data_IF_519455900269
#
_entry.id   IF_519455900269
#
_cell.length_a   1.000
_cell.length_b   1.000
_cell.length_c   1.000
_cell.angle_alpha   90.00
_cell.angle_beta   90.00
_cell.angle_gamma   90.00
#
_symmetry.space_group_name_H-M   'P 1'
#
loop_
_entity.id
_entity.type
_entity.pdbx_description
1 polymer ?
#
# COMPACT_ATOMS: atom_id res chain seq x y z
N UNK A 1 -20.43 -33.01 -18.76
CA UNK A 1 -19.46 -31.45 -18.59
C UNK A 1 -19.54 -30.72 -19.43
N UNK A 2 -20.07 -29.04 -19.40
CA UNK A 2 -19.65 -28.53 -20.80
C UNK A 2 -18.15 -27.78 -21.08
N UNK A 3 -17.98 -27.98 -22.37
CA UNK A 3 -16.56 -27.40 -22.81
C UNK A 3 -15.75 -26.21 -21.71
N UNK A 4 -14.79 -25.56 -21.38
CA UNK A 4 -14.40 -24.62 -21.02
C UNK A 4 -14.27 -23.86 -22.30
N UNK A 5 -15.09 -22.92 -22.92
CA UNK A 5 -14.67 -21.94 -23.85
C UNK A 5 -13.64 -22.05 -23.82
N UNK A 6 -12.04 -21.79 -24.66
CA UNK A 6 -11.06 -21.13 -24.55
C UNK A 6 -11.15 -19.78 -24.76
N UNK A 7 -10.37 -18.81 -24.34
CA UNK A 7 -10.68 -17.24 -24.57
C UNK A 7 -10.08 -16.99 -25.46
N UNK A 8 -10.66 -16.63 -26.79
CA UNK A 8 -10.67 -16.04 -28.28
C UNK A 8 -9.14 -15.41 -27.81
N UNK A 9 -8.24 -15.29 -29.01
CA UNK A 9 -7.19 -14.92 -28.93
C UNK A 9 -7.51 -13.14 -28.88
N UNK A 10 -7.92 -12.52 -29.20
CA UNK A 10 -8.31 -11.49 -29.58
C UNK A 10 -8.70 -10.94 -28.62
N UNK A 11 -9.33 -11.44 -27.53
CA UNK A 11 -10.03 -11.19 -26.04
C UNK A 11 -9.11 -10.25 -24.96
N UNK A 12 -8.07 -11.43 -25.03
CA UNK A 12 -6.47 -10.79 -24.11
C UNK A 12 -5.93 -9.31 -25.07
N UNK A 13 -5.67 -9.53 -26.46
CA UNK A 13 -5.57 -8.30 -27.35
C UNK A 13 -6.16 -7.27 -27.01
N UNK A 14 -7.48 -7.60 -27.41
CA UNK A 14 -7.99 -6.06 -26.70
C UNK A 14 -8.43 -5.75 -25.29
N UNK A 15 -8.46 -6.88 -24.24
CA UNK A 15 -8.39 -6.25 -22.59
C UNK A 15 -6.39 -5.82 -22.77
N UNK A 16 -5.76 -5.90 -23.34
CA UNK A 16 -4.37 -5.25 -23.41
C UNK A 16 -4.51 -3.70 -23.81
N UNK A 17 -5.00 -3.93 -25.34
CA UNK A 17 -6.16 -2.15 -25.90
C UNK A 17 -6.25 -1.45 -24.67
N UNK A 18 -7.37 -1.97 -24.21
CA UNK A 18 -8.08 -1.16 -23.07
C UNK A 18 -7.82 -0.51 -21.88
N UNK A 19 -6.67 -1.40 -21.77
CA UNK A 19 -5.92 -1.28 -19.98
C UNK A 19 -4.71 0.03 -20.52
N UNK A 20 -4.29 -0.13 -21.87
CA UNK A 20 -2.94 0.97 -21.98
C UNK A 20 -3.90 2.39 -22.49
N UNK A 21 -4.95 2.14 -23.32
CA UNK A 21 -5.76 2.93 -23.24
C UNK A 21 -6.01 4.22 -22.03
N UNK A 22 -6.38 2.94 -21.14
CA UNK A 22 -7.41 3.63 -19.95
C UNK A 22 -6.16 4.19 -18.76
N UNK A 23 -4.74 3.84 -18.84
CA UNK A 23 -3.89 4.09 -17.97
C UNK A 23 -3.52 5.30 -18.51
N UNK A 24 -3.09 5.52 -20.24
CA UNK A 24 -3.00 7.03 -20.95
C UNK A 24 -3.88 7.88 -20.63
N UNK A 25 -5.05 7.55 -20.86
CA UNK A 25 -6.47 8.41 -20.14
C UNK A 25 -6.22 9.28 -18.34
N UNK A 26 -5.54 8.08 -17.83
CA UNK A 26 -5.63 8.72 -16.46
C UNK A 26 -4.56 9.35 -16.01
N UNK A 27 -3.72 9.74 -16.99
CA UNK A 27 -2.22 10.42 -17.46
C UNK A 27 -0.90 9.77 -16.63
N UNK A 28 -1.01 8.86 -16.65
CA UNK A 28 0.08 7.88 -15.84
C UNK A 28 1.19 7.77 -16.82
N UNK A 29 2.41 8.55 -16.40
CA UNK A 29 3.57 8.45 -17.27
C UNK A 29 4.36 6.99 -16.94
N UNK A 30 4.20 7.15 -15.54
CA UNK A 30 5.07 5.66 -15.27
C UNK A 30 3.98 4.27 -14.39
N UNK A 31 4.38 3.47 -15.12
CA UNK A 31 3.56 1.71 -15.05
C UNK A 31 4.52 0.92 -14.36
N UNK A 32 4.50 1.14 -12.99
CA UNK A 32 5.05 -0.22 -12.07
C UNK A 32 4.29 -1.22 -12.10
N UNK A 33 5.48 -2.40 -12.14
CA UNK A 33 4.30 -4.10 -12.33
C UNK A 33 5.41 -4.42 -11.82
N UNK A 34 4.07 -5.59 -10.57
CA UNK A 34 5.31 -6.67 -9.85
C UNK A 34 5.69 -7.84 -10.98
N UNK A 35 6.47 -8.38 -10.76
CA UNK A 35 6.47 -9.78 -11.49
C UNK A 35 6.44 -10.80 -10.96
N UNK A 36 7.13 -11.41 -9.53
CA UNK A 36 6.14 -12.57 -9.00
C UNK A 36 4.43 -12.55 -9.00
N UNK A 37 3.73 -13.47 -9.52
CA UNK A 37 2.68 -13.73 -9.56
C UNK A 37 1.76 -12.81 -10.26
N UNK A 38 2.27 -11.79 -10.65
CA UNK A 38 1.44 -11.05 -11.76
C UNK A 38 2.29 -10.71 -12.92
N UNK A 39 3.44 -10.37 -13.48
CA UNK A 39 3.79 -10.53 -14.70
C UNK A 39 4.20 -11.80 -15.15
N UNK A 40 4.59 -12.88 -14.61
CA UNK A 40 4.39 -14.06 -14.08
C UNK A 40 3.59 -14.89 -13.74
N UNK A 41 3.35 -16.00 -13.56
CA UNK A 41 2.05 -16.91 -13.06
C UNK A 41 2.78 -17.45 -12.05
N UNK A 42 3.70 -17.27 -11.38
CA UNK A 42 4.20 -18.35 -10.80
C UNK A 42 5.10 -17.11 -9.24
N UNK A 43 5.23 -17.62 -8.52
CA UNK A 43 5.56 -17.39 -7.01
C UNK A 43 7.19 -17.56 -6.93
N UNK A 44 8.48 -16.75 -7.77
CA UNK A 44 9.46 -17.10 -7.48
C UNK A 44 10.18 -17.71 -6.22
N UNK A 45 9.83 -16.65 -5.19
CA UNK A 45 10.32 -16.83 -3.68
C UNK A 45 11.17 -15.77 -3.64
N UNK A 46 11.58 -15.07 -4.95
CA UNK A 46 13.03 -14.21 -5.21
C UNK A 46 14.02 -14.97 -5.33
N UNK A 47 14.32 -16.48 -5.60
CA UNK A 47 15.18 -17.46 -5.90
C UNK A 47 14.99 -18.36 -6.64
N UNK A 48 14.21 -17.88 -7.85
CA UNK A 48 14.75 -18.61 -8.91
C UNK A 48 15.96 -19.40 -9.61
N UNK A 49 15.91 -20.81 -9.54
CA UNK A 49 16.43 -21.82 -9.64
C UNK A 49 16.89 -22.34 -11.03
N UNK A 50 16.12 -22.12 -12.30
CA UNK A 50 15.85 -22.48 -13.44
C UNK A 50 16.64 -21.52 -14.30
N UNK A 51 16.90 -21.61 -15.56
CA UNK A 51 16.84 -20.40 -16.58
C UNK A 51 16.02 -19.71 -17.27
N UNK A 52 16.48 -18.48 -17.29
CA UNK A 52 15.87 -17.35 -18.12
C UNK A 52 14.39 -17.44 -18.75
N UNK A 53 14.83 -18.93 -19.83
CA UNK A 53 13.96 -19.79 -21.12
C UNK A 53 12.79 -20.27 -20.22
N UNK A 54 13.33 -21.13 -19.50
CA UNK A 54 12.27 -21.66 -18.39
C UNK A 54 11.52 -21.11 -17.86
N UNK A 55 11.42 -19.64 -16.89
CA UNK A 55 10.88 -18.93 -15.90
C UNK A 55 9.99 -18.04 -17.36
N UNK A 56 10.56 -17.61 -18.71
CA UNK A 56 10.19 -17.14 -20.16
C UNK A 56 8.88 -17.45 -20.36
N UNK A 57 8.29 -19.56 -19.98
CA UNK A 57 7.01 -20.01 -20.22
C UNK A 57 6.24 -19.78 -19.20
N UNK A 58 6.56 -18.72 -17.77
CA UNK A 58 5.49 -18.20 -17.03
C UNK A 58 4.93 -17.07 -17.24
N UNK A 59 5.43 -16.21 -18.42
CA UNK A 59 5.45 -14.87 -18.37
C UNK A 59 3.69 -14.51 -19.31
N UNK A 60 2.70 -14.24 -18.25
CA UNK A 60 1.55 -13.81 -18.51
C UNK A 60 1.48 -13.12 -20.09
N UNK A 61 0.87 -13.69 -20.76
CA UNK A 61 0.50 -13.00 -22.47
C UNK A 61 -0.21 -11.74 -22.43
N UNK A 62 -0.71 -11.25 -21.50
CA UNK A 62 -1.52 -9.98 -21.26
C UNK A 62 -0.70 -8.59 -21.18
N UNK A 63 0.80 -9.64 -20.10
CA UNK A 63 1.80 -8.49 -20.22
C UNK A 63 2.75 -8.50 -21.35
N UNK A 64 3.10 -9.55 -22.24
CA UNK A 64 3.37 -9.62 -23.45
C UNK A 64 3.02 -8.58 -24.38
N UNK A 65 1.39 -8.58 -24.49
CA UNK A 65 0.69 -7.65 -25.30
C UNK A 65 0.65 -6.07 -24.58
N UNK A 66 0.40 -5.73 -23.23
CA UNK A 66 0.74 -4.17 -22.37
C UNK A 66 1.40 -3.94 -22.11
N UNK A 67 2.88 -4.22 -22.39
CA UNK A 67 4.26 -3.53 -22.13
C UNK A 67 4.65 -2.51 -23.15
N UNK A 68 4.68 -3.66 -24.97
CA UNK A 68 4.58 -2.93 -25.76
C UNK A 68 3.37 -1.40 -26.15
N UNK A 69 2.65 -1.71 -26.28
CA UNK A 69 1.52 -0.87 -25.67
C UNK A 69 1.71 0.31 -25.49
N UNK A 70 2.10 -0.09 -23.90
CA UNK A 70 2.37 1.04 -23.13
C UNK A 70 3.43 1.94 -23.10
N UNK A 71 4.65 1.58 -23.82
CA UNK A 71 5.55 2.22 -24.34
C UNK A 71 5.58 2.80 -25.76
N UNK A 72 4.60 2.68 -27.00
CA UNK A 72 3.99 2.99 -28.32
C UNK A 72 3.02 4.35 -27.74
N UNK A 73 2.33 4.22 -26.36
CA UNK A 73 1.43 5.28 -25.74
C UNK A 73 2.60 6.39 -24.92
N UNK A 74 4.07 6.59 -25.26
CA UNK A 74 4.75 7.38 -24.21
C UNK A 74 5.04 7.12 -22.99
N UNK A 75 4.21 5.73 -22.25
CA UNK A 75 4.51 5.39 -21.01
C UNK A 75 5.51 4.70 -20.69
N UNK A 76 5.89 5.07 -19.26
CA UNK A 76 6.83 4.27 -19.08
C UNK A 76 7.14 2.88 -18.43
N UNK A 77 7.74 1.93 -18.91
CA UNK A 77 7.45 0.52 -17.63
C UNK A 77 8.54 0.14 -17.09
N UNK A 78 8.20 -0.18 -15.77
CA UNK A 78 9.23 -0.34 -14.61
C UNK A 78 8.36 -1.93 -14.32
N UNK A 79 9.65 -2.69 -14.00
CA UNK A 79 9.44 -4.40 -13.03
C UNK A 79 9.72 -3.75 -12.09
N UNK A 80 8.93 -3.52 -10.88
CA UNK A 80 9.45 -3.34 -9.64
C UNK A 80 8.78 -5.03 -8.35
N UNK A 81 9.94 -5.20 -8.08
CA UNK A 81 9.84 -6.99 -6.91
C UNK A 81 10.93 -6.60 -5.71
N UNK A 82 10.39 -7.61 -5.10
CA UNK A 82 11.06 -7.75 -3.74
C UNK A 82 12.55 -8.67 -4.25
N UNK A 83 12.16 -9.58 -5.30
CA UNK A 83 12.95 -10.41 -5.84
C UNK A 83 14.87 -9.51 -5.96
N UNK A 84 15.40 -10.41 -5.25
CA UNK A 84 17.24 -9.59 -5.85
C UNK A 84 17.99 -10.18 -7.34
N UNK A 85 17.04 -11.10 -7.86
CA UNK A 85 17.40 -11.69 -8.99
C UNK A 85 17.28 -10.56 -10.35
N UNK A 86 17.92 -9.30 -10.67
CA UNK A 86 17.60 -8.24 -11.29
C UNK A 86 17.64 -8.60 -12.63
N UNK A 87 18.98 -9.40 -12.88
CA UNK A 87 19.98 -9.70 -14.27
C UNK A 87 18.89 -10.91 -14.29
N UNK A 88 18.49 -12.05 -13.85
CA UNK A 88 17.58 -13.31 -14.46
C UNK A 88 16.14 -12.48 -15.28
N UNK A 89 15.63 -11.56 -14.63
CA UNK A 89 14.48 -10.59 -14.75
C UNK A 89 14.97 -9.83 -15.78
N UNK A 90 15.98 -8.79 -16.10
CA UNK A 90 16.60 -8.24 -17.43
C UNK A 90 16.46 -9.62 -18.42
N UNK A 91 16.89 -10.49 -18.28
CA UNK A 91 17.23 -11.95 -19.20
C UNK A 91 15.59 -12.54 -19.58
N UNK A 92 14.41 -12.94 -18.65
CA UNK A 92 13.63 -12.91 -19.59
C UNK A 92 12.84 -11.94 -19.93
N UNK A 93 12.99 -10.56 -19.94
CA UNK A 93 12.11 -9.54 -20.43
C UNK A 93 12.59 -9.33 -21.72
N UNK A 94 14.38 -9.54 -22.01
CA UNK A 94 14.96 -9.72 -23.26
C UNK A 94 14.76 -10.28 -24.28
N UNK A 95 14.31 -11.61 -23.85
CA UNK A 95 13.03 -12.96 -24.48
C UNK A 95 12.04 -12.94 -24.90
N UNK A 96 11.24 -11.93 -24.14
CA UNK A 96 9.50 -11.09 -24.08
C UNK A 96 9.66 -10.73 -25.31
N UNK A 97 10.60 -9.35 -25.04
CA UNK A 97 10.51 -8.18 -25.71
C UNK A 97 11.34 -7.75 -27.36
N UNK A 98 11.43 -6.77 -27.96
CA UNK A 98 12.03 -6.69 -29.39
C UNK A 98 13.51 -5.84 -28.28
N UNK A 99 14.48 -6.02 -28.87
CA UNK A 99 15.34 -5.25 -28.30
C UNK A 99 15.55 -3.77 -27.78
N UNK A 100 14.69 -3.02 -28.68
CA UNK A 100 14.00 -1.51 -28.29
C UNK A 100 13.39 -1.25 -27.32
N UNK A 101 12.24 -2.53 -26.92
CA UNK A 101 11.29 -1.76 -25.84
C UNK A 101 11.73 -2.53 -24.63
N UNK A 102 12.46 -3.75 -24.32
CA UNK A 102 13.42 -4.20 -23.92
C UNK A 102 14.64 -3.28 -23.11
N UNK A 103 14.90 -2.31 -23.90
CA UNK A 103 16.21 -1.50 -23.58
C UNK A 103 15.61 0.17 -22.73
N UNK A 104 14.46 0.64 -23.19
CA UNK A 104 13.14 1.20 -22.48
C UNK A 104 12.87 1.00 -21.12
N UNK A 105 12.86 -0.28 -20.54
CA UNK A 105 12.58 -0.86 -19.52
C UNK A 105 13.29 -0.71 -18.28
N UNK A 106 12.65 -0.35 -16.96
CA UNK A 106 13.27 0.12 -15.80
C UNK A 106 13.31 -1.70 -15.38
N UNK A 107 14.22 -1.76 -14.33
CA UNK A 107 13.95 -3.29 -13.85
C UNK A 107 14.75 -2.90 -12.00
N UNK A 108 13.87 -2.73 -11.12
CA UNK A 108 13.96 -2.35 -9.85
C UNK A 108 13.71 -4.21 -8.59
N UNK A 109 14.68 -4.65 -8.17
CA UNK A 109 14.64 -6.14 -7.62
C UNK A 109 15.40 -5.46 -6.49
N UNK A 110 15.52 -6.25 -5.07
CA UNK A 110 16.32 -5.89 -4.22
C UNK A 110 18.09 -6.53 -4.40
N UNK A 111 18.48 -5.82 -5.44
CA UNK A 111 19.93 -6.30 -5.61
C UNK A 111 20.97 -5.79 -4.84
N UNK A 112 20.08 -4.71 -4.26
CA UNK A 112 21.22 -3.99 -3.81
C UNK A 112 22.31 -2.48 -4.56
N UNK A 113 22.01 -3.05 -5.86
CA UNK A 113 22.90 -1.76 -6.90
C UNK A 113 22.78 -0.39 -6.49
N UNK A 114 21.08 -0.31 -6.18
CA UNK A 114 20.86 0.90 -5.86
C UNK A 114 20.24 1.60 -4.86
N UNK A 115 20.99 2.14 -4.33
CA UNK A 115 20.08 2.94 -3.03
C UNK A 115 18.85 4.29 -3.14
N UNK A 116 18.43 4.72 -2.32
CA UNK A 116 17.33 6.00 -2.49
C UNK A 116 17.92 6.80 -0.89
N UNK A 117 18.29 8.25 -1.32
CA UNK A 117 17.98 9.18 0.28
C UNK A 117 17.59 9.39 0.24
N UNK A 118 16.76 10.40 1.53
CA UNK A 118 15.55 11.01 2.01
C UNK A 118 15.26 12.09 0.65
N UNK A 119 16.51 13.08 0.30
CA UNK A 119 16.31 14.16 -0.29
C UNK A 119 16.09 13.51 -1.80
N UNK A 120 16.09 12.60 -2.30
CA UNK A 120 15.72 12.08 -3.69
C UNK A 120 14.30 11.96 -3.47
N UNK A 121 13.32 11.63 -2.27
CA UNK A 121 11.97 11.00 -2.51
C UNK A 121 11.19 12.81 -2.12
N UNK A 122 11.99 13.72 -2.22
CA UNK A 122 11.09 15.04 -2.16
C UNK A 122 10.28 15.26 -3.22
N UNK A 123 10.79 14.63 -4.44
CA UNK A 123 10.01 15.65 -5.84
C UNK A 123 9.02 14.19 -6.37
N UNK A 124 9.06 13.09 -5.78
CA UNK A 124 8.22 12.27 -5.89
C UNK A 124 7.07 11.88 -5.32
N UNK A 125 6.87 12.84 -4.10
CA UNK A 125 5.74 12.46 -3.05
C UNK A 125 6.27 14.10 -2.34
N UNK A 126 4.86 14.85 -2.15
CA UNK A 126 4.83 15.59 -1.14
C UNK A 126 4.23 14.09 -0.12
N UNK A 127 5.00 14.17 0.56
CA UNK A 127 5.29 12.71 1.84
C UNK A 127 4.37 13.26 2.90
N UNK A 128 3.53 14.17 3.60
CA UNK A 128 3.33 15.15 4.49
C UNK A 128 1.96 13.80 4.66
N UNK A 129 1.14 12.77 3.91
CA UNK A 129 0.29 12.06 4.83
C UNK A 129 0.83 10.47 5.23
N UNK A 130 2.45 10.23 4.98
CA UNK A 130 3.09 8.94 5.66
C UNK A 130 4.23 9.60 6.30
N UNK A 131 4.77 10.44 6.43
CA UNK A 131 6.05 11.32 6.92
C UNK A 131 7.25 10.54 7.19
N UNK A 132 7.44 9.92 5.70
CA UNK A 132 8.68 8.97 5.01
C UNK A 132 8.29 7.24 5.77
N UNK A 133 6.87 7.27 6.20
CA UNK A 133 6.67 5.61 6.27
C UNK A 133 6.83 4.95 5.11
N UNK A 134 7.06 3.84 5.46
CA UNK A 134 7.09 3.04 3.78
C UNK A 134 8.38 3.19 2.89
N UNK A 135 9.56 3.97 3.44
CA UNK A 135 10.44 4.12 2.47
C UNK A 135 11.89 2.97 2.82
N UNK A 136 11.52 1.95 3.52
CA UNK A 136 12.07 0.51 4.21
C UNK A 136 11.46 -0.03 2.43
N UNK A 137 12.93 -1.13 2.29
CA UNK A 137 12.47 -2.15 1.14
C UNK A 137 12.43 -3.17 1.79
N UNK A 138 11.22 -3.13 2.52
CA UNK A 138 10.02 -4.10 2.68
C UNK A 138 8.57 -3.52 2.17
N UNK A 139 8.67 -2.63 1.59
CA UNK A 139 7.65 -2.04 0.91
C UNK A 139 8.21 -1.62 -0.53
N UNK A 140 6.84 -1.68 -1.25
CA UNK A 140 7.56 -1.06 -2.74
C UNK A 140 8.05 0.20 -3.03
N UNK A 141 7.03 1.43 -2.55
CA UNK A 141 7.51 2.80 -2.71
C UNK A 141 8.96 3.15 -2.98
N UNK A 142 9.82 2.89 -2.52
CA UNK A 142 11.66 3.18 -2.64
C UNK A 142 11.55 2.33 -3.84
N UNK A 143 11.20 0.97 -4.51
CA UNK A 143 11.00 0.69 -6.02
C UNK A 143 11.18 1.61 -6.52
N UNK A 144 9.66 2.06 -6.54
CA UNK A 144 8.83 3.24 -7.55
C UNK A 144 9.55 4.31 -7.27
N UNK A 145 9.92 4.87 -6.62
CA UNK A 145 10.73 6.35 -6.30
C UNK A 145 12.13 5.54 -7.69
N UNK A 146 12.96 5.02 -6.97
CA UNK A 146 13.80 4.80 -7.83
C UNK A 146 14.20 4.31 -9.46
N UNK A 147 12.98 3.85 -9.36
CA UNK A 147 12.40 3.92 -11.15
C UNK A 147 11.66 4.93 -11.80
N UNK A 148 11.12 5.91 -10.96
CA UNK A 148 10.99 7.27 -11.89
C UNK A 148 11.97 8.04 -11.51
N UNK A 149 12.89 7.85 -10.64
CA UNK A 149 14.68 8.56 -10.83
C UNK A 149 15.30 8.24 -11.97
N UNK A 150 15.32 6.31 -12.31
CA UNK A 150 15.79 6.57 -13.53
C UNK A 150 15.51 6.84 -14.71
N UNK A 151 14.07 6.54 -15.23
CA UNK A 151 13.28 6.92 -16.06
C UNK A 151 13.43 8.71 -16.13
N UNK A 152 13.53 9.59 -14.91
CA UNK A 152 13.55 10.88 -15.02
C UNK A 152 15.19 11.28 -15.33
N UNK A 153 16.00 10.35 -15.34
CA UNK A 153 17.36 10.54 -15.48
C UNK A 153 17.46 10.35 -16.91
N UNK A 154 17.15 9.32 -17.51
CA UNK A 154 17.33 9.02 -19.18
C UNK A 154 16.80 9.62 -19.97
N UNK A 155 15.95 10.50 -19.52
CA UNK A 155 15.12 12.10 -19.83
C UNK A 155 15.92 13.13 -20.32
N UNK A 156 17.11 13.02 -19.56
CA UNK A 156 17.89 14.60 -19.68
C UNK A 156 16.90 15.18 -18.17
N UNK A 157 16.06 15.04 -17.48
CA UNK A 157 15.67 15.81 -16.59
C UNK A 157 14.53 16.13 -17.19
N UNK A 158 13.45 15.93 -18.45
CA UNK A 158 12.80 16.79 -19.16
C UNK A 158 11.26 15.85 -18.58
N UNK A 159 11.43 14.95 -18.03
CA UNK A 159 9.94 14.34 -17.72
C UNK A 159 10.30 14.30 -16.21
N UNK A 160 9.44 15.15 -15.70
CA UNK A 160 9.18 14.68 -13.89
C UNK A 160 8.23 13.61 -13.73
N UNK A 161 8.53 12.54 -13.10
CA UNK A 161 7.68 11.83 -12.60
C UNK A 161 7.32 11.38 -11.45
N UNK A 162 6.40 11.92 -10.74
CA UNK A 162 5.69 11.75 -9.56
C UNK A 162 4.64 11.01 -8.67
N UNK A 163 4.13 11.08 -7.45
CA UNK A 163 3.75 9.76 -6.84
C UNK A 163 1.98 9.66 -7.97
N UNK A 164 1.39 10.88 -8.03
CA UNK A 164 0.03 10.94 -9.18
C UNK A 164 0.19 10.26 -10.62
N UNK A 165 1.38 10.51 -10.94
CA UNK A 165 1.43 10.01 -12.44
C UNK A 165 2.42 8.59 -12.42
N UNK A 166 2.12 7.95 -11.18
CA UNK A 166 2.46 6.76 -11.12
C UNK A 166 1.52 5.83 -10.96
N UNK A 167 1.48 4.70 -11.65
CA UNK A 167 0.54 3.57 -11.32
C UNK A 167 1.24 2.08 -10.62
N UNK A 168 0.97 1.50 -9.66
CA UNK A 168 1.45 0.21 -9.52
C UNK A 168 0.48 -1.23 -9.86
N UNK A 169 1.19 -2.22 -10.47
CA UNK A 169 0.14 -3.15 -10.41
C UNK A 169 0.53 -4.32 -9.91
N UNK A 170 -0.19 -5.12 -8.99
CA UNK A 170 0.58 -6.29 -7.98
C UNK A 170 -0.79 -6.78 -7.42
N UNK A 171 -0.31 -7.83 -7.18
CA UNK A 171 -1.36 -9.20 -6.95
C UNK A 171 -1.28 -8.89 -5.31
N UNK A 172 -0.24 -8.66 -4.25
CA UNK A 172 -0.66 -8.25 -2.85
C UNK A 172 -1.63 -7.00 -2.45
N UNK A 173 -2.59 -7.37 -2.00
CA UNK A 173 -3.75 -6.22 -1.74
C UNK A 173 -2.48 -5.17 -0.41
N UNK A 174 -1.93 -5.97 -0.02
CA UNK A 174 -1.07 -4.88 1.08
C UNK A 174 0.07 -4.18 0.00
N UNK A 175 0.29 -3.90 -0.71
CA UNK A 175 1.40 -3.27 -1.81
C UNK A 175 0.57 -2.23 -2.29
N UNK A 176 -0.62 -2.77 -2.92
CA UNK A 176 -1.69 -1.63 -3.52
C UNK A 176 -2.15 -0.73 -2.09
N UNK A 177 -2.16 -1.23 -0.81
CA UNK A 177 -2.77 -0.11 -0.23
C UNK A 177 -1.82 0.32 0.40
N UNK A 178 -0.54 0.05 0.45
CA UNK A 178 0.99 1.04 0.97
C UNK A 178 1.12 1.99 -0.21
N UNK A 179 0.60 1.90 -1.69
CA UNK A 179 0.93 2.82 -2.53
C UNK A 179 0.29 3.66 -2.59
N UNK A 180 -1.27 3.22 -2.31
CA UNK A 180 -2.55 4.11 -2.31
C UNK A 180 -2.57 4.97 -1.26
N UNK A 181 -1.63 4.81 0.37
CA UNK A 181 -1.64 5.28 1.14
C UNK A 181 -0.52 6.71 0.97
N UNK A 182 0.04 6.38 0.10
CA UNK A 182 1.27 7.29 -0.30
C UNK A 182 0.98 7.97 -1.16
N UNK A 183 -0.20 7.87 -2.05
CA UNK A 183 -0.85 8.68 -3.11
C UNK A 183 -0.24 8.44 -4.64
N UNK A 184 0.08 7.23 -4.35
CA UNK A 184 0.61 5.74 -5.31
C UNK A 184 -0.76 5.33 -6.41
N UNK A 185 -1.62 5.30 -7.87
CA UNK A 185 -2.22 4.93 -7.68
C UNK A 185 -2.46 3.36 -7.83
N UNK A 186 -2.55 2.09 -7.26
CA UNK A 186 -2.60 0.89 -6.71
C UNK A 186 -3.86 0.08 -7.61
N UNK A 187 -3.27 -0.60 -9.06
CA UNK A 187 -4.00 -1.28 -9.13
C UNK A 187 -4.61 -3.00 -8.90
N UNK A 188 -5.40 -3.38 -8.46
CA UNK A 188 -4.87 -4.72 -7.84
C UNK A 188 -4.97 -5.72 -9.37
N UNK A 189 -4.32 -6.86 -9.27
CA UNK A 189 -3.65 -7.45 -10.46
C UNK A 189 -4.51 -9.16 -9.71
N UNK A 190 -5.68 -9.49 -10.13
CA UNK A 190 -5.90 -10.90 -9.19
C UNK A 190 -5.36 -12.18 -10.17
N UNK A 191 -4.22 -13.32 -9.46
CA UNK A 191 -3.87 -14.26 -10.02
C UNK A 191 -4.93 -14.99 -10.84
N UNK A 192 -6.10 -15.14 -10.26
CA UNK A 192 -6.52 -16.21 -10.43
C UNK A 192 -7.95 -15.46 -11.06
N UNK A 193 -8.49 -14.35 -11.52
CA UNK A 193 -9.06 -13.97 -12.45
C UNK A 193 -8.79 -14.64 -13.32
N UNK A 194 -9.90 -15.32 -14.37
CA UNK A 194 -10.02 -16.13 -15.46
C UNK A 194 -9.98 -15.15 -17.06
N UNK A 195 -10.23 -13.92 -16.71
CA UNK A 195 -9.47 -12.71 -17.82
C UNK A 195 -9.62 -11.73 -17.02
N UNK A 196 -8.61 -10.56 -18.09
CA UNK A 196 -8.17 -9.46 -17.63
C UNK A 196 -9.48 -8.62 -17.47
N UNK A 197 -10.41 -8.63 -17.85
CA UNK A 197 -11.67 -7.71 -17.86
C UNK A 197 -11.84 -6.89 -16.22
N UNK A 198 -11.88 -7.43 -15.36
CA UNK A 198 -12.14 -6.57 -14.00
C UNK A 198 -10.80 -5.93 -13.94
N UNK A 199 -9.87 -6.29 -14.42
CA UNK A 199 -8.48 -5.34 -14.44
C UNK A 199 -8.39 -4.16 -15.33
N UNK A 200 -8.76 -4.38 -16.17
CA UNK A 200 -9.60 -3.09 -17.11
C UNK A 200 -10.90 -2.50 -16.93
N UNK A 201 -11.58 -3.12 -15.90
CA UNK A 201 -12.67 -2.23 -14.92
C UNK A 201 -11.82 -1.27 -14.28
N UNK A 202 -11.14 -2.15 -13.48
CA UNK A 202 -10.18 -0.75 -12.21
C UNK A 202 -9.76 -0.49 -12.51
N UNK A 203 -9.26 0.02 -14.04
CA UNK A 203 -8.36 1.39 -14.41
C UNK A 203 -9.76 1.80 -14.88
N UNK A 204 -10.54 1.68 -15.46
CA UNK A 204 -11.51 2.80 -15.91
C UNK A 204 -12.34 3.22 -14.54
N UNK A 205 -12.55 2.47 -13.41
CA UNK A 205 -12.93 2.91 -12.11
C UNK A 205 -11.69 3.80 -11.64
N UNK A 206 -10.49 4.39 -12.05
CA UNK A 206 -10.05 5.69 -11.46
C UNK A 206 -10.27 6.87 -12.51
N UNK A 207 -11.08 6.62 -13.24
CA UNK A 207 -11.84 8.08 -14.11
C UNK A 207 -12.71 8.44 -13.02
N UNK A 208 -13.68 7.89 -12.61
CA UNK A 208 -14.80 7.92 -11.89
C UNK A 208 -14.71 9.02 -10.19
N UNK A 209 -13.66 8.09 -10.00
CA UNK A 209 -12.80 9.30 -8.21
C UNK A 209 -12.75 10.31 -8.38
N UNK A 210 -12.04 10.93 -9.54
CA UNK A 210 -11.52 12.67 -9.26
C UNK A 210 -12.61 13.93 -9.92
N UNK A 211 -13.95 13.30 -10.45
CA UNK A 211 -14.60 13.86 -10.85
C UNK A 211 -15.77 13.85 -9.78
N UNK A 212 -15.88 13.27 -8.54
CA UNK A 212 -16.75 13.41 -7.22
C UNK A 212 -15.24 13.83 -6.38
N UNK A 213 -15.47 15.72 -6.33
CA UNK A 213 -14.65 15.87 -5.43
C UNK A 213 -14.95 15.71 -3.59
N UNK A 214 -14.56 15.12 -3.08
CA UNK A 214 -14.55 15.33 -1.73
C UNK A 214 -14.85 16.58 -1.20
N UNK A 215 -16.14 16.81 -0.84
CA UNK A 215 -16.69 18.56 -0.19
C UNK A 215 -16.39 18.02 1.74
N UNK A 216 -14.91 17.88 2.25
CA UNK A 216 -14.62 17.88 3.31
C UNK A 216 -15.12 19.01 4.18
N UNK A 217 -16.23 19.44 4.46
CA UNK A 217 -16.73 20.63 5.38
C UNK A 217 -16.30 20.12 6.62
N UNK A 218 -14.90 20.69 6.62
CA UNK A 218 -14.38 20.84 8.32
C UNK A 218 -15.95 21.14 8.68
N UNK A 219 -16.40 20.87 10.53
CA UNK A 219 -16.96 21.26 11.28
C UNK A 219 -16.68 22.45 11.79
N UNK A 220 -17.30 23.37 11.05
CA UNK A 220 -16.82 25.17 11.54
C UNK A 220 -17.01 24.95 13.13
N UNK A 221 -15.92 25.08 14.10
CA UNK A 221 -16.11 25.81 15.23
C UNK A 221 -16.80 26.56 15.95
N UNK A 222 -17.84 26.86 16.39
CA UNK A 222 -18.35 27.85 17.06
C UNK A 222 -17.82 28.62 17.71
N UNK A 223 -17.55 29.51 18.02
CA UNK A 223 -16.41 30.44 19.12
C UNK A 223 -17.82 31.04 19.98
N UNK A 224 -18.09 29.97 21.03
CA UNK A 224 -18.27 29.81 22.74
C UNK A 224 -17.94 31.19 23.31
N UNK A 225 -18.73 32.48 23.78
CA UNK A 225 -17.93 32.97 23.98
C UNK A 225 -18.15 32.88 25.78
N UNK A 226 -17.30 33.43 27.04
CA UNK A 226 -17.69 33.66 27.97
C UNK A 226 -18.32 32.80 28.92
N UNK A 227 -17.49 31.81 29.60
CA UNK A 227 -18.07 31.72 31.74
C UNK A 227 -16.74 31.17 32.09
N UNK A 228 -16.99 32.38 33.09
CA UNK A 228 -15.38 32.24 34.40
C UNK A 228 -15.85 31.75 35.90
N UNK A 229 -15.40 30.02 35.80
CA UNK A 229 -15.31 30.15 37.35
C UNK A 229 -13.62 29.18 37.36
N UNK A 230 -13.39 29.97 39.11
CA UNK A 230 -12.61 29.49 39.42
C UNK A 230 -12.47 28.40 40.82
N UNK A 231 -12.73 27.11 41.06
CA UNK A 231 -12.33 26.49 42.12
C UNK A 231 -11.19 25.89 41.72
N UNK A 232 -10.02 25.87 42.73
CA UNK A 232 -9.46 25.88 44.22
C UNK A 232 -9.93 24.22 44.61
N UNK A 233 -8.35 24.00 45.12
CA UNK A 233 -8.51 22.47 45.18
C UNK A 233 -8.15 22.64 46.87
N UNK A 234 -8.97 20.95 47.24
CA UNK A 234 -9.00 20.89 48.52
C UNK A 234 -8.63 19.72 48.77
N UNK A 235 -7.69 18.93 49.05
CA UNK A 235 -8.00 17.39 49.98
C UNK A 235 -8.44 17.18 50.40
N UNK A 236 -9.31 15.85 51.16
CA UNK A 236 -9.68 15.50 52.61
C UNK A 236 -9.52 13.72 52.65
N UNK A 237 -9.15 13.50 53.40
CA UNK A 237 -8.79 11.95 53.40
C UNK A 237 -9.69 10.57 53.80
N UNK A 238 -9.56 9.25 53.04
CA UNK A 238 -9.48 7.90 53.17
C UNK A 238 -10.73 7.78 54.52
N UNK A 239 -12.00 7.47 54.61
CA UNK A 239 -12.22 5.96 55.68
C UNK A 239 -13.33 5.23 54.73
N UNK A 240 -13.06 4.02 54.67
CA UNK A 240 -13.80 2.81 54.68
C UNK A 240 -14.03 1.77 56.08
N UNK A 241 -15.02 1.25 56.42
CA UNK A 241 -15.27 0.08 56.03
C UNK A 241 -16.93 0.16 56.09
N UNK A 242 -17.69 -1.05 56.21
CA UNK A 242 -17.43 -2.44 55.79
C UNK A 242 -18.82 -3.24 55.55
N UNK A 243 -18.39 -4.31 54.53
CA UNK A 243 -19.10 -5.99 54.85
C UNK A 243 -20.48 -5.76 54.35
N UNK A 244 -21.00 -6.70 53.63
CA UNK A 244 -22.17 -7.81 53.79
C UNK A 244 -23.18 -7.69 53.73
N UNK A 245 -24.72 -9.02 53.28
CA UNK A 245 -24.32 -9.73 52.66
C UNK A 245 -25.75 -10.34 51.72
N UNK A 246 -25.87 -11.00 50.96
CA UNK A 246 -26.81 -11.98 50.87
C UNK A 246 -28.47 -11.26 51.11
N UNK A 247 -30.00 -11.77 50.72
CA UNK A 247 -30.07 -13.13 49.24
C UNK A 247 -31.38 -12.75 48.74
N UNK A 248 -31.66 -14.22 47.97
CA UNK A 248 -32.77 -13.62 47.07
C UNK A 248 -33.98 -13.92 47.64
N UNK A 249 -35.47 -13.87 46.89
CA UNK A 249 -36.37 -14.15 46.83
C UNK A 249 -37.99 -13.37 45.80
N UNK A 250 -38.08 -13.87 44.89
CA UNK A 250 -39.08 -15.15 44.22
C UNK A 250 -40.44 -15.03 44.89
N UNK A 251 -41.12 -14.16 44.52
CA UNK A 251 -42.97 -15.08 43.60
C UNK A 251 -44.16 -14.53 43.90
N UNK A 252 -44.75 -14.35 42.57
CA UNK A 252 -46.33 -14.32 42.15
C UNK A 252 -47.18 -13.70 43.07
N UNK A 253 -47.86 -12.95 42.61
CA UNK A 253 -49.36 -12.90 42.44
C UNK A 253 -50.11 -12.00 42.21
N UNK A 254 -50.63 -11.65 40.61
CA UNK A 254 -51.99 -11.87 40.58
C UNK A 254 -52.92 -10.30 41.04
N UNK A 255 -53.19 -9.47 39.75
CA UNK A 255 -54.69 -9.50 39.42
C UNK A 255 -56.07 -8.34 40.68
N UNK A 256 -56.17 -6.93 40.26
CA UNK A 256 -57.34 -6.11 40.10
C UNK A 256 -56.56 -4.87 40.46
N UNK A 257 -57.50 -4.07 39.64
CA UNK A 257 -58.62 -3.97 38.35
C UNK A 257 -58.98 -2.06 39.06
N UNK A 258 -59.86 -1.90 37.43
CA UNK A 258 -60.50 -0.78 37.01
C UNK A 258 -59.70 0.76 36.88
N UNK A 259 -59.98 1.21 35.45
CA UNK A 259 -60.30 2.32 35.14
C UNK A 259 -59.94 3.80 35.88
N UNK A 260 -59.15 4.61 34.85
CA UNK A 260 -60.25 6.05 35.00
C UNK A 260 -59.04 6.45 33.65
N UNK A 261 -59.76 7.70 32.74
CA UNK A 261 -59.19 8.20 31.85
C UNK A 261 -58.38 9.78 31.94
N UNK A 262 -57.64 9.49 30.54
CA UNK A 262 -57.19 10.57 30.33
C UNK A 262 -56.25 10.56 29.35
N UNK A 263 -56.40 11.61 28.35
CA UNK A 263 -55.38 12.55 27.67
C UNK A 263 -53.86 11.20 26.86
N UNK A 264 -54.82 11.51 25.37
CA UNK A 264 -53.76 11.00 24.40
C UNK A 264 -52.07 11.98 24.19
N UNK A 265 -51.55 11.80 24.43
CA UNK A 265 -50.05 12.55 23.97
C UNK A 265 -49.39 11.50 22.75
N UNK A 266 -49.08 11.87 21.66
CA UNK A 266 -48.81 11.05 20.68
C UNK A 266 -47.14 11.10 20.89
N UNK A 267 -46.51 9.68 21.91
CA UNK A 267 -45.19 9.71 21.65
C UNK A 267 -44.22 9.58 19.95
N UNK A 268 -43.45 10.14 19.56
CA UNK A 268 -43.02 10.42 18.60
C UNK A 268 -42.02 8.46 18.58
N UNK A 269 -42.53 8.03 16.92
CA UNK A 269 -41.86 6.61 17.12
C UNK A 269 -40.61 7.12 17.11
N UNK A 270 -39.64 5.62 17.68
CA UNK A 270 -38.16 5.85 18.31
C UNK A 270 -37.46 5.92 16.89
N UNK A 271 -36.77 7.44 16.52
CA UNK A 271 -35.53 7.36 15.36
C UNK A 271 -34.66 5.84 15.53
N UNK A 272 -34.98 5.39 14.32
CA UNK A 272 -34.06 4.35 13.86
C UNK A 272 -32.37 4.76 14.68
N UNK A 273 -31.89 4.35 15.27
CA UNK A 273 -30.13 4.46 15.82
C UNK A 273 -29.65 3.91 14.57
N UNK A 274 -29.67 4.13 13.39
CA UNK A 274 -28.09 3.64 12.47
C UNK A 274 -27.23 3.66 12.74
N UNK A 275 -26.82 2.53 13.69
CA UNK A 275 -25.72 1.86 14.11
C UNK A 275 -24.41 2.03 13.19
N UNK A 276 -23.85 3.42 12.77
CA UNK A 276 -22.79 2.92 12.23
C UNK A 276 -21.72 2.58 13.06
N UNK A 277 -20.79 1.85 12.92
CA UNK A 277 -20.13 0.75 13.57
C UNK A 277 -19.25 1.28 12.27
N UNK A 278 -18.52 2.45 12.32
CA UNK A 278 -17.20 2.36 11.96
C UNK A 278 -16.24 1.60 13.02
N UNK A 279 -15.26 0.80 12.77
CA UNK A 279 -14.81 0.11 13.48
C UNK A 279 -13.41 0.67 13.63
N UNK A 280 -13.24 1.93 14.39
CA UNK A 280 -12.17 2.50 14.73
C UNK A 280 -11.76 1.41 16.28
N UNK A 281 -10.76 0.74 15.39
CA UNK A 281 -10.45 -0.45 16.17
C UNK A 281 -9.61 0.12 17.62
N UNK A 282 -10.27 -1.25 18.57
CA UNK A 282 -10.16 -0.22 19.90
C UNK A 282 -9.18 0.18 20.71
N UNK A 283 -8.93 1.30 20.92
CA UNK A 283 -7.91 1.90 21.57
C UNK A 283 -7.01 0.86 22.54
N UNK A 284 -5.80 0.86 21.84
CA UNK A 284 -4.75 0.29 22.49
C UNK A 284 -4.24 0.45 23.42
N UNK A 285 -4.50 -1.31 24.72
CA UNK A 285 -4.27 -0.53 25.85
C UNK A 285 -3.13 -0.13 26.17
N UNK A 286 -2.52 0.64 27.54
CA UNK A 286 -1.56 1.07 28.13
C UNK A 286 -0.28 -0.08 28.05
N UNK A 287 -0.68 -0.95 28.25
CA UNK A 287 0.01 -2.25 28.48
C UNK A 287 0.85 -2.45 27.19
N UNK A 288 0.41 -2.94 26.03
CA UNK A 288 1.49 -2.70 24.29
C UNK A 288 1.64 -1.68 24.28
N UNK A 289 1.48 -0.43 24.50
CA UNK A 289 2.21 0.34 24.40
C UNK A 289 3.38 0.88 25.34
N UNK A 290 3.86 0.04 26.28
CA UNK A 290 4.69 0.12 27.01
C UNK A 290 5.87 -0.87 26.46
N UNK A 291 5.49 -2.48 26.24
CA UNK A 291 6.63 -3.04 25.45
C UNK A 291 7.24 -3.07 24.20
N UNK A 292 6.38 -1.82 23.38
CA UNK A 292 6.95 -1.51 22.25
C UNK A 292 8.11 0.18 21.99
N UNK A 293 8.07 0.84 23.65
CA UNK A 293 8.75 1.35 24.17
C UNK A 293 10.21 0.67 24.62
N UNK A 294 10.15 -0.57 25.39
CA UNK A 294 11.28 -1.18 25.81
C UNK A 294 11.64 -1.35 24.63
N UNK A 295 11.09 -2.58 23.64
CA UNK A 295 11.83 -3.07 22.43
C UNK A 295 13.12 -1.81 21.95
N UNK A 296 12.19 -0.68 21.89
CA UNK A 296 13.20 0.25 21.03
C UNK A 296 14.27 0.72 22.26
N UNK A 297 14.23 0.57 23.36
CA UNK A 297 15.23 0.71 23.89
C UNK A 297 16.76 -0.14 24.09
N UNK A 298 16.08 -1.32 23.81
CA UNK A 298 16.88 -2.30 23.79
C UNK A 298 17.86 -2.31 22.40
N UNK A 299 17.45 -1.93 21.61
CA UNK A 299 17.86 -2.13 20.45
C UNK A 299 18.97 -1.02 20.49
N UNK A 300 18.69 0.30 20.81
CA UNK A 300 19.30 1.47 20.76
C UNK A 300 20.62 1.07 21.68
N UNK A 301 20.49 0.17 22.63
CA UNK A 301 21.86 -0.27 23.35
C UNK A 301 23.09 -1.23 22.49
N UNK A 302 22.02 -1.71 21.38
CA UNK A 302 23.33 -2.60 20.92
C UNK A 302 24.23 -2.50 20.00
N UNK A 303 24.51 -1.03 19.49
CA UNK A 303 24.89 -0.55 18.65
C UNK A 303 26.30 -0.14 18.69
N UNK A 304 26.90 -0.13 20.38
CA UNK A 304 27.48 0.69 20.85
C UNK A 304 29.18 -0.23 21.03
N UNK A 305 29.10 -1.84 21.03
CA UNK A 305 29.99 -2.89 21.28
C UNK A 305 30.50 -3.54 20.28
N UNK A 306 31.33 -2.75 19.11
CA UNK A 306 32.47 -3.29 18.01
C UNK A 306 33.25 -2.23 17.34
N UNK A 307 34.35 -1.31 18.15
CA UNK A 307 35.20 -1.04 17.87
C UNK A 307 36.33 -1.93 17.53
N UNK A 308 36.87 -2.97 16.69
CA UNK A 308 38.09 -3.45 16.29
C UNK A 308 38.73 -3.31 16.13
N UNK A 309 40.29 -3.30 16.54
CA UNK A 309 41.81 -2.51 15.67
C UNK A 309 42.00 -3.46 14.57
N UNK A 310 41.87 -3.18 13.38
CA UNK A 310 42.80 -4.17 12.32
C UNK A 310 44.21 -3.02 12.30
N UNK A 311 45.28 -3.62 12.26
CA UNK A 311 46.90 -2.98 11.83
C UNK A 311 46.77 -3.04 10.50
N UNK A 312 47.70 -2.31 9.74
CA UNK A 312 47.70 -2.31 8.35
C UNK A 312 49.53 -2.76 8.10
N UNK A 313 49.74 -4.11 7.84
CA UNK A 313 51.10 -4.40 7.56
C UNK A 313 51.21 -3.35 5.72
N UNK A 314 52.67 -2.70 5.81
CA UNK A 314 53.44 -2.85 5.00
C UNK A 314 53.87 -3.20 3.83
N UNK A 315 53.46 -3.31 2.81
CA UNK A 315 54.82 -4.51 1.93
C UNK A 315 55.65 -3.49 0.78
N UNK A 316 56.80 -3.61 1.36
CA UNK A 316 57.86 -2.93 0.02
C UNK A 316 58.05 -4.28 -0.67
N UNK A 317 57.50 -3.11 -2.04
CA UNK A 317 57.90 -3.39 -3.66
C UNK A 317 59.29 -3.19 -3.64
N UNK A 318 60.70 -4.27 -3.69
CA UNK A 318 61.81 -3.51 -4.13
C UNK A 318 61.57 -3.74 -5.89
N UNK A 319 62.61 -2.77 -6.07
CA UNK A 319 62.62 -2.75 -7.66
C UNK A 319 64.05 -3.15 -7.72
N UNK A 320 64.23 -4.01 -8.92
CA UNK A 320 65.63 -4.42 -9.37
C UNK A 320 65.61 -4.53 -10.86
N UNK A 321 66.35 -4.04 -11.77
CA UNK A 321 66.43 -4.30 -13.24
C UNK A 321 65.66 -4.79 -14.39
#
# INVERSE_FOLDING_TARGET
>A
MAPARLPSVDQTETNALQAATGLKSVGAKLVCIDFDATFVTVHTGGLWSGTPMALRTHVRRFFELLVPLLCENGINVAIVTFSPQVQLIRNVLKLCFSSEVAAQLVVRGDDRTWTLTHDQTKTFVPLWQTNGRHLDRKFKLPFLISAALEVQHRSGGDVVICNRDTVLVDDDVVNIRVANDSGVVGVFFDPGERNEKSFCKRIQELHHSETSTPSYKTPSKKPIAGSTIKLVARERKLKFPSRARRRLGIATSTSSGRNTSSFSMCTPSPVMKLKCSVDMGKPRSKRASRMLRNYSKEMDLSSVSKSSTFTVAEVSTNATV
#
